data_IF_884978529263
#
_entry.id   IF_884978529263
#
_cell.length_a   1.000
_cell.length_b   1.000
_cell.length_c   1.000
_cell.angle_alpha   90.00
_cell.angle_beta   90.00
_cell.angle_gamma   90.00
#
_symmetry.space_group_name_H-M   'P 1'
#
loop_
_entity.id
_entity.type
_entity.pdbx_description
1 polymer ?
#
# COMPACT_ATOMS: atom_id res chain seq x y z
N UNK A 1 -17.06 16.08 6.63
CA UNK A 1 -17.96 14.93 5.40
C UNK A 1 -18.58 15.86 4.14
N UNK A 2 -18.73 15.18 3.70
CA UNK A 2 -19.73 15.69 2.20
C UNK A 2 -18.85 17.21 1.90
N UNK A 3 -17.60 17.21 1.99
CA UNK A 3 -17.04 18.49 1.60
C UNK A 3 -16.05 18.00 0.12
N UNK A 4 -16.21 18.24 -0.82
CA UNK A 4 -15.49 18.23 -2.23
C UNK A 4 -14.78 19.19 -2.85
N UNK A 5 -13.24 19.17 -2.18
CA UNK A 5 -12.15 20.26 -2.34
C UNK A 5 -12.42 20.42 -4.16
N UNK A 6 -12.45 21.82 -4.56
CA UNK A 6 -12.31 21.91 -6.03
C UNK A 6 -11.11 23.11 -6.32
N UNK A 7 -10.58 23.96 -5.47
CA UNK A 7 -9.61 24.67 -5.90
C UNK A 7 -8.74 24.86 -4.37
N UNK A 8 -7.69 24.88 -4.81
CA UNK A 8 -6.36 25.58 -3.66
C UNK A 8 -5.69 26.82 -4.28
N UNK A 9 -5.88 27.83 -3.77
CA UNK A 9 -5.36 28.80 -3.86
C UNK A 9 -4.12 29.55 -2.86
N UNK A 10 -3.11 30.15 -3.79
CA UNK A 10 -2.41 30.74 -2.39
C UNK A 10 -2.18 32.32 -2.42
N UNK A 11 -2.53 32.56 -1.22
CA UNK A 11 -2.88 33.80 -0.96
C UNK A 11 -1.96 34.55 0.05
N UNK A 12 -0.59 35.08 -0.17
CA UNK A 12 0.44 35.43 0.46
C UNK A 12 1.07 34.20 1.01
N UNK A 13 0.48 34.23 2.42
CA UNK A 13 0.65 33.03 3.67
C UNK A 13 -0.32 32.24 4.13
N UNK A 14 -1.19 32.86 3.41
CA UNK A 14 -2.38 31.70 2.89
C UNK A 14 -2.75 30.81 2.64
N UNK A 15 -3.53 29.97 2.72
CA UNK A 15 -4.15 28.58 1.28
C UNK A 15 -5.52 29.10 1.66
N UNK A 16 -6.55 28.97 0.29
CA UNK A 16 -7.51 29.41 0.24
C UNK A 16 -8.18 28.21 0.12
N UNK A 17 -9.13 27.27 0.46
CA UNK A 17 -9.38 26.31 -0.15
C UNK A 17 -11.39 26.73 -0.31
N UNK A 18 -12.02 26.10 -1.88
CA UNK A 18 -12.89 26.31 -2.43
C UNK A 18 -13.47 24.75 -2.18
N UNK A 19 -14.43 24.31 -2.19
CA UNK A 19 -15.64 23.21 -1.40
C UNK A 19 -16.97 23.55 -2.33
N UNK A 20 -17.30 22.47 -3.13
CA UNK A 20 -18.88 23.09 -3.23
C UNK A 20 -19.18 23.85 -4.11
N UNK A 21 -18.12 24.84 -5.07
CA UNK A 21 -18.75 25.60 -5.46
C UNK A 21 -18.66 27.69 -4.86
N UNK A 22 -19.22 27.26 -3.70
CA UNK A 22 -19.06 28.26 -2.73
C UNK A 22 -18.40 28.18 -1.19
N UNK A 23 -18.53 27.34 -0.49
CA UNK A 23 -17.88 27.05 0.56
C UNK A 23 -16.13 27.66 0.37
N UNK A 24 -15.92 28.28 1.46
CA UNK A 24 -14.33 28.32 1.35
C UNK A 24 -13.99 28.64 3.03
N UNK A 25 -12.62 28.27 2.94
CA UNK A 25 -11.89 28.21 4.18
C UNK A 25 -10.28 28.52 4.00
N UNK A 26 -9.43 29.27 5.09
CA UNK A 26 -8.94 29.64 5.10
C UNK A 26 -7.34 29.09 5.82
N UNK A 27 -6.64 28.69 5.58
CA UNK A 27 -5.38 28.57 6.43
C UNK A 27 -4.26 28.37 6.42
N UNK A 28 -3.63 28.45 7.36
CA UNK A 28 -2.06 28.73 7.49
C UNK A 28 -1.17 27.64 6.48
N UNK A 29 -1.53 26.45 7.39
CA UNK A 29 -0.76 25.40 6.30
C UNK A 29 -1.83 24.64 5.83
N UNK A 30 -2.25 23.66 5.12
CA UNK A 30 -3.02 22.49 3.83
C UNK A 30 -1.72 21.10 4.42
N UNK A 31 -2.26 20.26 5.19
CA UNK A 31 -2.26 18.64 4.68
C UNK A 31 -3.00 17.92 4.31
N UNK A 32 -2.47 17.62 3.20
CA UNK A 32 -3.13 16.88 2.01
C UNK A 32 -2.77 15.31 2.72
N UNK A 33 -3.94 14.44 2.60
CA UNK A 33 -3.51 13.08 2.99
C UNK A 33 -4.73 12.18 2.55
N UNK A 34 -4.98 12.75 1.51
CA UNK A 34 -6.79 12.30 0.86
C UNK A 34 -6.51 11.27 0.21
N UNK A 35 -5.12 10.31 0.05
CA UNK A 35 -4.73 8.43 -0.45
C UNK A 35 -3.87 9.13 -1.90
N UNK A 36 -4.35 7.74 -2.71
CA UNK A 36 -3.84 7.67 -3.71
C UNK A 36 -3.85 7.89 -5.05
N UNK A 37 -5.18 8.19 -5.04
CA UNK A 37 -6.10 9.25 -5.79
C UNK A 37 -6.09 10.72 -5.51
N UNK A 38 -5.47 11.13 -4.56
CA UNK A 38 -5.69 12.30 -4.10
C UNK A 38 -5.94 14.06 -5.13
N UNK A 39 -6.96 14.74 -4.62
CA UNK A 39 -7.79 14.81 -5.79
C UNK A 39 -7.10 16.82 -4.89
N UNK A 40 -6.61 16.62 -3.61
CA UNK A 40 -5.47 17.46 -3.46
C UNK A 40 -3.94 17.63 -4.05
N UNK A 41 -3.19 16.76 -4.02
CA UNK A 41 -2.48 16.36 -5.08
C UNK A 41 -2.45 16.72 -6.82
N UNK A 42 -3.68 16.43 -7.04
CA UNK A 42 -4.02 16.64 -8.93
C UNK A 42 -3.84 18.21 -8.98
N UNK A 43 -4.75 18.98 -7.79
CA UNK A 43 -4.79 20.53 -7.75
C UNK A 43 -3.85 21.63 -8.00
N UNK A 44 -3.04 20.75 -6.77
CA UNK A 44 -1.58 21.60 -6.88
C UNK A 44 -0.88 21.08 -8.01
N UNK A 45 -0.31 19.91 -8.88
CA UNK A 45 0.08 19.65 -9.24
C UNK A 45 -0.08 19.71 -11.54
N UNK A 46 -1.59 20.73 -10.63
CA UNK A 46 -2.36 20.54 -12.75
C UNK A 46 -2.19 18.85 -13.24
N UNK A 47 -2.06 18.40 -12.53
CA UNK A 47 -2.65 17.11 -12.67
C UNK A 47 -1.38 16.06 -13.30
N UNK A 48 -0.12 16.57 -12.97
CA UNK A 48 0.98 15.88 -13.64
C UNK A 48 1.46 14.87 -13.34
N UNK A 49 1.14 14.46 -11.85
CA UNK A 49 1.54 13.45 -11.03
C UNK A 49 0.52 12.43 -11.08
N UNK A 50 0.37 11.14 -11.43
CA UNK A 50 -1.01 10.22 -11.56
C UNK A 50 -0.74 8.92 -10.90
N UNK A 51 -1.22 8.36 -10.30
CA UNK A 51 -0.92 7.17 -9.54
C UNK A 51 -0.95 5.73 -11.37
N UNK A 52 -0.07 5.03 -10.75
CA UNK A 52 -0.14 4.03 -12.34
C UNK A 52 -0.67 2.72 -11.26
N UNK A 53 -1.00 1.91 -12.02
CA UNK A 53 -1.07 0.30 -12.08
C UNK A 53 -0.48 -0.29 -11.85
N UNK A 54 -0.17 -1.17 -11.23
CA UNK A 54 1.04 -2.09 -10.93
C UNK A 54 1.02 -3.08 -11.31
N UNK A 55 -0.29 -3.56 -12.36
CA UNK A 55 -0.58 -4.58 -13.24
C UNK A 55 -0.68 -5.91 -12.12
N UNK A 56 -1.49 -5.71 -10.36
CA UNK A 56 -1.24 -6.70 -9.75
C UNK A 56 -3.17 -6.64 -9.22
N UNK A 57 -3.98 -7.31 -8.59
CA UNK A 57 -4.82 -6.79 -7.60
C UNK A 57 -4.74 -7.45 -6.59
N UNK A 58 -5.13 -6.94 -5.53
CA UNK A 58 -5.18 -7.12 -3.78
C UNK A 58 -6.49 -7.88 -3.56
N UNK A 59 -5.91 -9.08 -3.11
CA UNK A 59 -7.68 -9.94 -2.75
C UNK A 59 -7.65 -9.69 -0.78
N UNK A 60 -8.31 -9.43 -0.48
CA UNK A 60 -8.79 -9.47 0.96
C UNK A 60 -9.80 -10.28 1.64
N UNK A 61 -9.97 -10.95 2.44
CA UNK A 61 -10.46 -12.12 2.97
C UNK A 61 -10.51 -11.99 4.32
N UNK A 62 -11.74 -12.86 4.85
CA UNK A 62 -11.25 -13.27 6.47
C UNK A 62 -11.27 -15.25 6.13
N UNK A 63 -10.78 -15.61 7.40
CA UNK A 63 -11.04 -17.26 7.29
C UNK A 63 -11.28 -17.84 8.61
N UNK A 64 -11.78 -18.52 9.13
CA UNK A 64 -11.65 -19.01 10.85
C UNK A 64 -10.63 -20.16 10.71
N UNK A 65 -10.17 -20.06 12.13
CA UNK A 65 -9.05 -20.78 11.97
C UNK A 65 -9.33 -21.84 12.04
N UNK A 66 -10.13 -22.77 12.38
CA UNK A 66 -10.97 -23.95 12.21
C UNK A 66 -10.70 -24.85 10.66
N UNK A 67 -9.95 -23.85 9.59
CA UNK A 67 -9.89 -23.71 8.49
C UNK A 67 -8.62 -24.07 8.30
N UNK A 68 -8.18 -23.62 8.63
CA UNK A 68 -5.93 -23.53 8.90
C UNK A 68 -5.64 -24.34 9.22
N UNK A 69 -5.12 -25.09 8.86
CA UNK A 69 -4.85 -26.68 9.60
C UNK A 69 -3.41 -26.44 9.32
N UNK A 70 -2.63 -26.65 11.10
CA UNK A 70 -0.63 -26.56 10.63
C UNK A 70 -0.28 -25.02 10.31
N UNK A 71 -1.13 -23.99 10.59
CA UNK A 71 -0.44 -22.48 10.81
C UNK A 71 0.01 -21.90 12.17
N UNK A 72 1.27 -21.35 12.58
CA UNK A 72 1.50 -21.08 13.44
C UNK A 72 0.62 -19.44 13.92
N UNK A 73 -0.71 -20.05 14.87
CA UNK A 73 -1.64 -18.94 14.77
C UNK A 73 -1.21 -17.57 15.98
N UNK A 74 0.13 -17.58 16.31
CA UNK A 74 1.22 -16.18 16.92
C UNK A 74 1.33 -15.61 15.76
N UNK A 75 1.87 -16.24 14.49
CA UNK A 75 2.81 -15.58 13.45
C UNK A 75 2.04 -14.64 12.48
N UNK A 76 2.83 -14.04 12.05
CA UNK A 76 2.60 -13.69 10.37
C UNK A 76 2.93 -14.92 9.22
N UNK A 77 2.07 -15.50 8.32
CA UNK A 77 2.54 -16.51 7.15
C UNK A 77 2.27 -15.70 6.17
N UNK A 78 3.60 -15.90 5.62
CA UNK A 78 3.50 -15.66 3.88
C UNK A 78 3.98 -16.72 3.22
N UNK A 79 3.04 -16.74 2.30
CA UNK A 79 3.00 -17.78 0.93
C UNK A 79 3.82 -16.93 -0.03
N UNK A 80 4.22 -17.80 -0.99
CA UNK A 80 5.54 -17.33 -2.11
C UNK A 80 4.96 -18.29 -2.87
N UNK A 81 4.52 -17.91 -4.35
CA UNK A 81 3.85 -18.83 -5.28
C UNK A 81 4.28 -18.10 -7.16
N UNK A 82 3.30 -18.54 -8.01
CA UNK A 82 3.50 -18.38 -9.40
C UNK A 82 2.54 -17.41 -9.37
N UNK A 83 3.62 -16.05 -9.80
CA UNK A 83 3.13 -14.51 -9.78
C UNK A 83 1.97 -14.27 -8.59
N UNK A 84 1.87 -14.87 -7.81
CA UNK A 84 0.84 -14.78 -6.60
C UNK A 84 1.71 -14.67 -4.91
N UNK A 85 1.19 -13.70 -3.98
CA UNK A 85 2.15 -14.28 -2.65
C UNK A 85 0.76 -14.27 -1.88
N UNK A 86 0.37 -14.30 -0.71
CA UNK A 86 -0.65 -13.95 0.11
C UNK A 86 0.45 -14.27 1.80
N UNK A 87 -0.69 -13.39 2.56
CA UNK A 87 -0.25 -13.18 4.59
C UNK A 87 -1.33 -13.83 4.87
N UNK A 88 -1.17 -14.41 5.64
CA UNK A 88 -2.67 -14.69 6.85
C UNK A 88 -1.81 -14.71 8.30
N UNK A 89 -2.67 -13.91 8.69
CA UNK A 89 -2.59 -13.64 10.13
C UNK A 89 -3.68 -13.13 11.37
N UNK A 90 -3.58 -13.48 12.47
CA UNK A 90 -4.62 -13.34 13.62
C UNK A 90 -4.94 -11.78 13.60
N UNK A 91 -6.43 -11.81 13.91
CA UNK A 91 -6.89 -9.85 13.60
C UNK A 91 -7.80 -9.65 15.32
N UNK A 92 -7.77 -10.55 15.85
CA UNK A 92 -7.98 -10.84 17.41
C UNK A 92 -7.28 -11.65 18.30
N UNK A 93 -7.32 -11.14 19.82
CA UNK A 93 -6.39 -11.68 20.76
C UNK A 93 -7.20 -12.98 21.21
N UNK A 94 -7.77 -13.83 20.69
CA UNK A 94 -8.17 -15.31 20.57
C UNK A 94 -7.52 -16.20 19.62
N UNK A 95 -7.24 -15.60 18.53
CA UNK A 95 -6.96 -16.10 17.35
C UNK A 95 -8.06 -16.98 16.92
N UNK A 96 -8.93 -16.83 16.84
CA UNK A 96 -10.14 -17.25 15.82
C UNK A 96 -10.48 -17.00 14.74
N UNK A 97 -10.47 -15.91 14.40
CA UNK A 97 -10.41 -14.62 12.99
C UNK A 97 -8.75 -14.95 12.32
N UNK A 98 -8.56 -14.95 11.15
CA UNK A 98 -7.49 -14.36 10.60
C UNK A 98 -7.07 -13.68 9.05
N UNK A 99 -7.11 -12.86 9.27
CA UNK A 99 -6.91 -12.11 7.83
C UNK A 99 -6.31 -12.76 6.36
N UNK A 100 -6.85 -12.67 5.77
CA UNK A 100 -6.14 -12.98 4.54
C UNK A 100 -6.12 -11.64 3.49
N UNK A 101 -4.52 -11.96 3.17
CA UNK A 101 -4.04 -10.76 2.22
C UNK A 101 -3.46 -11.48 0.53
N UNK A 102 -3.89 -11.84 -0.42
CA UNK A 102 -3.61 -11.97 -1.31
C UNK A 102 -2.87 -10.63 -2.51
N UNK A 103 -2.24 -11.34 -3.12
CA UNK A 103 -0.95 -9.99 -3.99
C UNK A 103 -0.84 -10.83 -5.66
N UNK A 104 -2.34 -10.79 -6.42
CA UNK A 104 -2.12 -11.39 -7.95
C UNK A 104 -1.48 -10.66 -9.02
N UNK A 105 -0.36 -11.02 -9.71
CA UNK A 105 -0.09 -10.35 -10.86
C UNK A 105 -1.32 -11.06 -11.93
N UNK A 106 -2.19 -9.11 -12.28
CA UNK A 106 -3.23 -9.40 -13.26
C UNK A 106 -2.90 -8.06 -14.31
N UNK A 107 -3.07 -8.32 -15.18
CA UNK A 107 -3.69 -7.20 -16.30
C UNK A 107 -4.99 -6.89 -16.71
N UNK A 108 -5.26 -5.53 -16.32
CA UNK A 108 -6.26 -5.07 -16.54
C UNK A 108 -6.27 -3.87 -18.05
N UNK A 109 -7.38 -3.59 -18.50
CA UNK A 109 -7.74 -3.15 -19.77
C UNK A 109 -7.83 -1.72 -18.72
N UNK A 110 -7.38 -0.39 -19.80
CA UNK A 110 -8.28 0.78 -19.39
C UNK A 110 -9.77 0.93 -18.96
N UNK A 111 -10.76 0.30 -20.02
CA UNK A 111 -12.40 -0.15 -18.97
C UNK A 111 -12.25 -0.69 -17.91
N UNK A 112 -11.47 -1.42 -17.79
CA UNK A 112 -11.31 -2.51 -16.09
C UNK A 112 -11.34 -1.48 -15.66
N UNK A 113 -9.69 -0.79 -15.44
CA UNK A 113 -9.37 0.32 -14.04
C UNK A 113 -10.61 1.59 -14.15
N UNK A 114 -10.99 1.94 -14.96
CA UNK A 114 -12.12 2.99 -15.41
C UNK A 114 -13.06 2.70 -14.17
N UNK A 115 -13.75 1.26 -14.46
CA UNK A 115 -14.71 0.98 -14.04
C UNK A 115 -14.61 0.40 -12.17
N UNK A 116 -14.71 1.35 -11.44
CA UNK A 116 -14.51 0.66 -9.87
C UNK A 116 -15.92 -0.41 -9.50
N UNK A 117 -16.53 -0.59 -10.00
CA UNK A 117 -17.95 -1.37 -9.63
C UNK A 117 -17.53 -3.11 -10.37
N UNK A 118 -16.80 -2.79 -11.34
CA UNK A 118 -16.30 -4.48 -11.59
C UNK A 118 -15.62 -5.19 -10.58
N UNK A 119 -14.55 -4.52 -9.41
CA UNK A 119 -14.16 -5.29 -8.04
C UNK A 119 -14.91 -5.61 -7.16
N UNK A 120 -16.25 -5.50 -7.54
CA UNK A 120 -17.46 -5.81 -6.31
C UNK A 120 -18.37 -6.84 -6.79
N UNK A 121 -18.31 -6.92 -8.68
CA UNK A 121 -19.24 -7.84 -8.75
C UNK A 121 -18.57 -9.35 -8.79
N UNK A 122 -19.50 -10.33 -8.30
CA UNK A 122 -19.57 -11.88 -8.07
C UNK A 122 -18.84 -12.30 -9.28
N UNK A 123 -19.27 -11.95 -10.34
CA UNK A 123 -18.50 -12.47 -11.59
C UNK A 123 -17.10 -12.15 -11.37
N UNK A 124 -16.35 -11.19 -11.45
CA UNK A 124 -15.32 -10.75 -11.27
C UNK A 124 -14.47 -11.72 -10.10
N UNK A 125 -15.05 -11.63 -8.96
CA UNK A 125 -14.72 -12.12 -7.76
C UNK A 125 -14.44 -14.07 -7.98
N UNK A 126 -15.30 -14.42 -8.46
CA UNK A 126 -14.75 -15.69 -8.85
C UNK A 126 -14.55 -16.33 -10.25
N UNK A 127 -14.28 -15.44 -11.03
CA UNK A 127 -12.97 -15.42 -12.16
C UNK A 127 -11.70 -15.27 -11.47
N UNK A 128 -11.38 -14.74 -10.07
CA UNK A 128 -10.09 -14.53 -9.28
C UNK A 128 -10.22 -15.56 -8.58
N UNK A 129 -11.04 -16.26 -8.01
CA UNK A 129 -11.08 -17.27 -7.47
C UNK A 129 -10.50 -18.62 -8.13
N UNK A 130 -11.40 -18.88 -9.30
CA UNK A 130 -10.76 -19.48 -10.42
C UNK A 130 -9.10 -20.07 -10.69
N UNK A 131 -9.12 -18.57 -10.83
CA UNK A 131 -7.16 -18.50 -11.09
C UNK A 131 -6.56 -18.58 -9.68
N UNK A 132 -6.98 -18.57 -8.75
CA UNK A 132 -6.06 -19.06 -7.47
C UNK A 132 -6.53 -20.56 -7.26
N UNK A 133 -7.39 -21.42 -7.81
CA UNK A 133 -7.71 -22.88 -7.40
C UNK A 133 -6.52 -23.58 -7.15
N UNK A 134 -5.17 -23.09 -8.32
CA UNK A 134 -4.48 -23.87 -8.14
C UNK A 134 -2.89 -23.31 -7.75
N UNK A 135 -3.42 -22.12 -6.79
CA UNK A 135 -2.18 -21.29 -5.74
C UNK A 135 -2.21 -21.35 -4.28
N UNK A 136 -3.56 -21.48 -3.94
CA UNK A 136 -3.67 -21.59 -2.83
C UNK A 136 -4.33 -23.44 -2.62
N UNK A 137 -4.48 -23.69 -1.54
CA UNK A 137 -4.94 -24.66 -0.47
C UNK A 137 -6.66 -24.79 -0.90
N UNK A 138 -7.23 -25.55 -1.21
CA UNK A 138 -8.82 -25.61 -1.96
C UNK A 138 -9.25 -25.31 -0.42
N UNK A 139 -8.95 -26.16 0.63
CA UNK A 139 -9.42 -25.71 2.19
C UNK A 139 -9.31 -24.17 2.43
N UNK A 140 -8.16 -23.67 2.19
CA UNK A 140 -7.94 -22.26 2.24
C UNK A 140 -8.96 -21.18 1.57
N UNK A 141 -9.29 -21.57 0.03
CA UNK A 141 -9.79 -20.74 -0.66
C UNK A 141 -11.39 -20.89 -0.51
N UNK A 142 -11.82 -22.01 -0.42
CA UNK A 142 -13.30 -22.65 0.16
C UNK A 142 -13.90 -21.86 1.36
N UNK A 143 -12.93 -21.85 2.27
CA UNK A 143 -13.39 -20.78 3.27
C UNK A 143 -13.03 -19.50 3.70
N UNK A 144 -12.62 -18.90 2.52
CA UNK A 144 -12.59 -17.78 2.63
C UNK A 144 -14.03 -16.63 2.43
N UNK A 145 -14.18 -16.22 3.47
CA UNK A 145 -15.49 -14.81 3.68
C UNK A 145 -15.14 -13.66 3.57
N UNK A 146 -15.52 -12.79 3.19
CA UNK A 146 -15.74 -11.39 2.63
C UNK A 146 -14.85 -11.14 1.23
N UNK A 147 -14.47 -11.66 0.31
CA UNK A 147 -13.90 -11.20 -0.40
C UNK A 147 -13.88 -10.05 -0.94
N UNK A 148 -12.76 -9.16 -0.97
CA UNK A 148 -13.21 -8.17 -2.16
C UNK A 148 -11.74 -7.54 -2.54
N UNK A 149 -11.49 -7.37 -4.17
CA UNK A 149 -10.90 -7.21 -4.31
C UNK A 149 -10.25 -5.70 -4.75
N UNK A 150 -9.18 -5.42 -5.08
CA UNK A 150 -8.52 -3.86 -5.09
C UNK A 150 -7.84 -4.03 -6.22
N UNK A 151 -7.80 -2.74 -7.16
CA UNK A 151 -6.40 -2.87 -8.28
C UNK A 151 -5.39 -1.83 -6.99
N UNK A 152 -4.49 -2.48 -7.65
CA UNK A 152 -3.18 -1.78 -6.90
C UNK A 152 -2.55 -0.82 -7.71
N UNK A 153 -2.73 0.45 -6.82
CA UNK A 153 -2.13 1.63 -7.58
C UNK A 153 -1.37 2.21 -6.64
N UNK A 154 0.16 2.74 -7.67
CA UNK A 154 1.17 2.97 -6.80
C UNK A 154 1.79 4.34 -7.55
N UNK A 155 2.47 5.16 -6.68
CA UNK A 155 3.12 6.48 -6.90
C UNK A 155 4.17 6.40 -8.26
N UNK A 156 4.62 6.82 -9.06
CA UNK A 156 5.53 6.89 -9.70
C UNK A 156 6.81 7.53 -9.54
N UNK A 157 6.05 9.12 -8.63
CA UNK A 157 7.27 9.86 -8.12
C UNK A 157 6.40 10.49 -7.17
N UNK A 158 7.48 11.73 -6.67
CA UNK A 158 6.64 12.40 -5.54
C UNK A 158 6.45 13.99 -5.36
N UNK A 159 5.96 14.52 -5.14
CA UNK A 159 5.37 16.05 -5.33
C UNK A 159 5.97 16.42 -3.56
N UNK A 160 6.84 17.75 -4.34
CA UNK A 160 7.20 19.06 -2.81
C UNK A 160 6.69 19.88 -3.42
N UNK A 161 5.49 20.25 -2.44
CA UNK A 161 4.70 21.11 -2.91
C UNK A 161 5.48 22.34 -2.29
N UNK A 162 4.77 23.73 -2.28
CA UNK A 162 5.95 25.19 -1.98
C UNK A 162 5.45 25.24 -0.35
N UNK A 163 6.01 26.21 0.20
CA UNK A 163 5.52 26.49 1.91
C UNK A 163 4.30 26.55 1.76
N UNK A 164 4.23 25.70 3.28
CA UNK A 164 2.56 25.97 3.85
C UNK A 164 1.70 24.90 2.90
N UNK A 165 2.49 24.00 2.37
CA UNK A 165 1.73 23.01 1.99
C UNK A 165 2.15 21.42 2.44
N UNK A 166 1.75 20.29 2.64
CA UNK A 166 2.51 19.69 3.10
C UNK A 166 1.01 17.89 2.55
N UNK A 167 1.98 16.59 2.28
CA UNK A 167 1.37 15.50 1.21
C UNK A 167 1.75 14.39 2.45
N UNK A 168 1.26 14.03 3.19
CA UNK A 168 1.19 12.52 3.71
C UNK A 168 0.76 10.99 3.04
N UNK A 169 0.85 10.28 4.08
CA UNK A 169 0.43 8.97 3.17
C UNK A 169 0.70 8.60 1.88
N UNK A 170 -0.51 8.10 1.06
CA UNK A 170 -0.83 7.42 -0.24
C UNK A 170 -0.61 8.50 -1.27
N UNK A 171 -1.44 9.89 -0.25
CA UNK A 171 -1.08 11.01 -0.84
C UNK A 171 -0.42 11.36 -1.56
N UNK A 172 1.41 11.22 -0.88
CA UNK A 172 2.67 11.81 -1.06
C UNK A 172 3.04 10.56 -1.65
N UNK A 173 2.70 9.15 -1.46
CA UNK A 173 3.94 8.16 -1.93
C UNK A 173 2.87 7.13 -1.85
N UNK A 174 2.19 6.32 -2.83
CA UNK A 174 2.14 4.97 -2.95
C UNK A 174 2.86 3.79 -2.91
N UNK A 175 3.24 2.95 -1.91
CA UNK A 175 3.96 1.90 -1.85
C UNK A 175 3.29 0.81 -2.75
N UNK A 176 3.94 -0.39 -3.22
CA UNK A 176 3.45 -1.93 -3.87
C UNK A 176 3.17 -2.28 -1.95
N UNK A 177 2.30 -3.17 -2.27
CA UNK A 177 2.03 -3.87 -0.78
C UNK A 177 2.92 -5.15 -0.11
N UNK A 178 3.61 -5.33 -1.50
CA UNK A 178 4.58 -6.50 -0.93
C UNK A 178 5.66 -6.60 0.10
N UNK A 179 5.57 -5.10 0.70
CA UNK A 179 6.34 -4.72 2.19
C UNK A 179 5.62 -4.59 3.49
N UNK A 180 4.26 -4.55 3.04
CA UNK A 180 3.27 -4.19 4.38
C UNK A 180 3.77 -2.61 4.90
N UNK A 181 4.10 -1.20 4.31
CA UNK A 181 4.88 -0.74 5.03
C UNK A 181 3.69 0.63 4.52
N UNK A 182 2.73 0.47 3.94
CA UNK A 182 2.04 1.46 3.77
C UNK A 182 1.28 2.42 5.00
N UNK A 183 0.64 1.72 5.86
CA UNK A 183 -0.09 2.60 6.88
C UNK A 183 1.23 3.17 8.18
N UNK A 184 2.45 1.90 8.28
CA UNK A 184 3.66 3.03 9.15
C UNK A 184 4.54 3.97 8.84
N UNK A 185 3.97 3.84 7.72
CA UNK A 185 4.95 5.23 6.77
C UNK A 185 4.10 6.53 6.89
N UNK A 186 2.95 5.69 6.93
CA UNK A 186 1.51 7.54 6.89
C UNK A 186 1.67 7.76 8.26
N UNK A 187 1.54 6.92 9.39
CA UNK A 187 1.38 7.02 10.73
C UNK A 187 3.06 8.14 10.94
N UNK A 188 4.11 7.55 10.34
CA UNK A 188 5.53 8.37 10.98
C UNK A 188 5.73 8.97 10.19
N UNK A 189 5.23 9.29 8.63
CA UNK A 189 5.05 10.86 8.07
C UNK A 189 4.27 11.71 8.58
N UNK A 190 3.38 11.23 9.24
CA UNK A 190 2.45 12.47 10.11
C UNK A 190 3.41 13.14 11.21
N UNK A 191 3.86 12.36 12.26
CA UNK A 191 4.63 12.99 13.17
C UNK A 191 5.80 12.71 13.15
N UNK A 192 6.60 13.14 12.07
CA UNK A 192 7.75 13.61 11.58
C UNK A 192 7.61 15.04 10.83
N UNK A 193 6.32 15.33 9.87
CA UNK A 193 5.75 16.34 9.63
C UNK A 193 5.32 17.45 10.63
N UNK A 194 4.61 16.84 12.02
CA UNK A 194 4.26 17.32 13.12
C UNK A 194 5.73 18.11 13.97
N UNK A 195 6.72 17.36 13.78
CA UNK A 195 7.88 17.55 14.57
C UNK A 195 8.18 18.89 13.58
N UNK A 196 8.56 18.61 12.67
CA UNK A 196 9.00 20.11 11.34
C UNK A 196 8.20 21.11 11.39
N UNK A 197 6.70 21.11 11.59
CA UNK A 197 6.41 22.02 11.54
C UNK A 197 6.59 22.77 13.20
N UNK A 198 6.19 22.17 14.06
CA UNK A 198 6.38 22.16 15.34
C UNK A 198 7.63 23.12 16.15
N UNK A 199 8.72 22.72 15.47
CA UNK A 199 10.28 23.00 15.74
C UNK A 199 10.30 23.67 14.52
N UNK A 200 10.09 23.98 13.30
CA UNK A 200 10.20 25.31 12.00
C UNK A 200 11.48 25.18 11.43
N UNK A 201 11.84 23.37 11.26
CA UNK A 201 12.88 22.64 10.78
C UNK A 201 12.80 22.80 9.38
N UNK A 202 11.95 22.17 8.67
CA UNK A 202 12.02 22.92 6.79
C UNK A 202 12.62 21.12 6.74
N UNK A 203 12.74 20.55 7.12
CA UNK A 203 13.55 19.09 6.34
C UNK A 203 13.03 17.88 6.46
N UNK A 204 11.82 18.31 6.41
CA UNK A 204 10.89 17.04 6.09
C UNK A 204 10.50 16.56 5.42
N UNK A 205 10.93 16.94 3.71
CA UNK A 205 10.76 16.30 2.79
C UNK A 205 12.08 15.69 2.41
N UNK A 206 12.95 16.51 2.85
CA UNK A 206 14.78 16.43 2.38
C UNK A 206 14.94 14.82 3.36
N UNK A 207 14.23 14.58 4.19
CA UNK A 207 14.25 13.24 5.35
C UNK A 207 13.47 12.49 4.66
N UNK A 208 11.99 12.23 4.61
CA UNK A 208 10.79 12.07 4.41
C UNK A 208 11.52 10.83 2.37
N UNK A 209 12.03 11.70 1.55
CA UNK A 209 12.16 10.95 0.32
C UNK A 209 13.36 10.30 0.20
N UNK A 210 14.60 10.38 1.15
CA UNK A 210 15.42 9.66 1.11
C UNK A 210 14.53 7.89 1.74
N UNK A 211 13.57 8.11 3.14
CA UNK A 211 12.95 7.00 3.26
C UNK A 211 12.21 6.28 2.52
N UNK A 212 11.07 6.93 1.67
CA UNK A 212 10.46 6.63 0.70
C UNK A 212 11.40 5.80 -0.27
N UNK A 213 12.32 6.35 -0.80
CA UNK A 213 12.90 6.05 -1.65
C UNK A 213 13.48 4.29 -1.39
N UNK A 214 14.13 4.07 0.15
CA UNK A 214 14.54 3.10 0.59
C UNK A 214 13.49 2.36 0.35
N UNK A 215 12.65 2.42 1.23
CA UNK A 215 10.62 1.45 1.25
C UNK A 215 10.41 1.19 -0.51
N UNK A 216 10.14 2.20 -1.29
CA UNK A 216 10.04 1.02 -2.50
C UNK A 216 10.77 0.87 -3.40
N UNK A 217 12.37 0.78 -3.02
CA UNK A 217 13.29 -0.33 -3.79
C UNK A 217 12.73 -1.49 -2.97
N UNK A 218 12.89 -1.67 -1.65
CA UNK A 218 12.48 -2.83 -0.86
C UNK A 218 11.14 -3.51 -1.17
N UNK A 219 10.26 -2.74 -1.19
CA UNK A 219 8.86 -3.26 -2.03
C UNK A 219 8.65 -3.41 -2.84
N UNK A 220 9.57 -3.29 -4.04
CA UNK A 220 9.37 -3.62 -5.50
C UNK A 220 10.50 -4.90 -5.76
N UNK A 221 11.62 -4.55 -4.65
CA UNK A 221 12.25 -5.95 -4.79
C UNK A 221 11.74 -7.17 -3.99
N UNK A 222 10.97 -7.11 -2.83
CA UNK A 222 9.86 -7.65 -2.30
C UNK A 222 8.87 -8.54 -3.82
N UNK A 223 8.35 -7.71 -3.87
CA UNK A 223 7.27 -7.42 -5.20
C UNK A 223 7.76 -8.71 -6.13
N UNK A 224 8.95 -8.60 -7.03
CA UNK A 224 9.62 -9.14 -8.08
C UNK A 224 9.63 -10.93 -7.34
N UNK A 225 10.34 -10.51 -5.98
CA UNK A 225 11.05 -11.93 -5.10
C UNK A 225 9.99 -12.94 -4.88
N UNK A 226 8.78 -12.31 -4.86
CA UNK A 226 7.52 -13.29 -4.39
C UNK A 226 6.51 -13.54 -5.71
N UNK A 227 6.63 -13.25 -6.45
CA UNK A 227 6.35 -13.71 -7.70
C UNK A 227 6.89 -14.37 -8.66
N UNK A 228 7.92 -14.70 -8.81
CA UNK A 228 8.99 -15.28 -9.31
C UNK A 228 8.09 -16.37 -9.70
N UNK A 229 8.42 -17.16 -11.00
CA UNK A 229 7.97 -18.17 -11.53
C UNK A 229 8.35 -19.34 -12.41
N UNK A 230 10.22 -19.00 -12.95
CA UNK A 230 10.78 -19.91 -13.37
C UNK A 230 11.29 -21.07 -11.93
N UNK A 231 11.05 -21.86 -12.33
CA UNK A 231 11.34 -23.25 -11.49
C UNK A 231 12.92 -22.81 -10.55
N UNK A 232 13.76 -22.83 -11.57
CA UNK A 232 15.32 -22.75 -11.40
C UNK A 232 15.07 -21.54 -10.45
N UNK A 233 14.73 -20.56 -10.83
CA UNK A 233 15.36 -19.33 -10.06
C UNK A 233 14.09 -19.30 -8.45
N UNK A 234 13.64 -19.56 -8.69
CA UNK A 234 12.88 -19.96 -7.33
C UNK A 234 13.16 -20.88 -6.56
N UNK A 235 13.93 -21.91 -7.18
CA UNK A 235 15.10 -23.37 -6.11
C UNK A 235 16.03 -22.00 -5.38
N UNK A 236 16.63 -21.32 -6.64
CA UNK A 236 17.76 -20.36 -5.46
C UNK A 236 17.24 -19.28 -4.97
N UNK A 237 16.26 -18.33 -5.10
CA UNK A 237 15.36 -17.32 -4.01
C UNK A 237 15.40 -18.54 -3.01
N UNK A 238 14.55 -19.74 -2.95
CA UNK A 238 14.62 -20.21 -1.68
C UNK A 238 15.71 -20.39 -0.79
N UNK A 239 16.94 -20.84 -1.60
CA UNK A 239 17.88 -21.13 -0.74
C UNK A 239 18.55 -19.70 0.24
N UNK A 240 18.64 -18.35 -1.26
CA UNK A 240 19.20 -17.42 -0.59
C UNK A 240 17.99 -17.38 0.59
N UNK A 241 16.78 -16.56 0.46
CA UNK A 241 15.78 -16.45 1.75
C UNK A 241 16.40 -17.42 2.80
N UNK A 242 16.42 -18.91 2.91
CA UNK A 242 16.82 -19.43 3.86
C UNK A 242 17.80 -18.84 4.46
N UNK A 243 18.85 -18.64 4.52
CA UNK A 243 20.40 -18.00 4.45
C UNK A 243 20.07 -16.83 5.19
N UNK A 244 19.25 -15.49 4.96
CA UNK A 244 19.49 -14.54 5.05
C UNK A 244 18.65 -14.27 6.22
N UNK A 245 16.67 -15.18 6.11
CA UNK A 245 16.15 -15.02 7.46
C UNK A 245 16.92 -15.43 8.66
N UNK A 246 18.49 -15.90 8.27
CA UNK A 246 18.65 -16.73 10.33
C UNK A 246 19.76 -15.50 9.75
N UNK A 247 20.38 -14.84 9.36
CA UNK A 247 21.47 -13.52 9.39
C UNK A 247 20.52 -12.66 10.13
N UNK A 248 21.00 -12.54 11.28
CA UNK A 248 20.64 -11.49 12.68
C UNK A 248 21.04 -10.11 11.87
N UNK A 249 22.40 -9.93 11.27
CA UNK A 249 22.84 -8.51 10.69
C UNK A 249 21.70 -8.36 9.58
N UNK A 250 21.79 -9.16 8.59
CA UNK A 250 20.97 -8.81 7.17
C UNK A 250 19.61 -8.41 7.72
N UNK A 251 19.19 -9.16 8.39
CA UNK A 251 17.81 -8.88 9.00
C UNK A 251 17.92 -7.29 10.28
N UNK A 252 18.67 -6.95 11.08
CA UNK A 252 19.13 -5.79 11.36
C UNK A 252 19.18 -4.58 10.46
N UNK A 253 19.93 -4.79 9.19
CA UNK A 253 19.82 -4.16 8.33
C UNK A 253 18.75 -3.79 7.37
N UNK A 254 17.78 -4.77 6.86
CA UNK A 254 16.75 -4.70 6.24
C UNK A 254 15.62 -4.47 6.93
N UNK A 255 15.40 -4.33 7.80
CA UNK A 255 14.37 -4.52 8.29
C UNK A 255 14.20 -3.37 9.32
N UNK A 256 15.27 -3.15 10.10
CA UNK A 256 15.69 -2.48 11.50
C UNK A 256 15.78 -0.83 10.86
N UNK A 257 16.44 -0.90 9.94
CA UNK A 257 17.02 0.77 9.02
C UNK A 257 15.53 1.25 8.76
N UNK A 258 14.59 0.57 9.00
CA UNK A 258 13.27 1.22 8.84
C UNK A 258 12.48 1.89 9.78
N UNK A 259 12.89 1.52 10.91
CA UNK A 259 12.11 1.85 12.22
C UNK A 259 13.76 2.84 12.66
N UNK A 260 14.58 2.67 12.23
CA UNK A 260 15.86 3.71 12.93
C UNK A 260 16.18 5.53 12.63
N UNK A 261 15.74 6.29 13.21
CA UNK A 261 16.28 7.86 12.84
C UNK A 261 17.48 7.83 12.46
#
# INVERSE_FOLDING_TARGET
YDHNIEKIEKNNNQIILTFNESIKVICDHLIISDGVFSKGKSLISNNEIKPAYNNSIAIRGNISRKNLNNLNEKNISLFMGHNFHYVIYPINNDNEAFNFIGVLKYKLTANELDNYGLFKEEGFIQGIKDKLQNKISANILDNLNDIKCFPVFISKGYLKPGTNISLIGDAFFAFPPSFAQGASQSIEGGYELFNDIANNKNEFYNNRIVKVRMINNRSKLNHFAFHLSNPIIVFFRNIILKFLTKNKFFLSSYLGKIYKN
#
